data_IF_913323866516
#
_entry.id   IF_913323866516
#
_cell.length_a   1.000
_cell.length_b   1.000
_cell.length_c   1.000
_cell.angle_alpha   90.00
_cell.angle_beta   90.00
_cell.angle_gamma   90.00
#
_symmetry.space_group_name_H-M   'P 1'
#
loop_
_entity.id
_entity.type
_entity.pdbx_description
1 polymer ?
#
# COMPACT_ATOMS: atom_id res chain seq x y z
N UNK A 1 -12.03 -4.29 -8.94
CA UNK A 1 -11.79 -5.42 -7.90
C UNK A 1 -11.52 -4.67 -6.46
N UNK A 2 -12.40 -5.55 -5.53
CA UNK A 2 -12.62 -4.57 -4.60
C UNK A 2 -11.06 -4.83 -2.99
N UNK A 3 -10.50 -6.24 -3.40
CA UNK A 3 -9.27 -6.78 -2.76
C UNK A 3 -8.04 -5.38 -2.32
N UNK A 4 -8.21 -4.72 -3.54
CA UNK A 4 -7.00 -3.61 -3.65
C UNK A 4 -7.85 -2.79 -3.06
N UNK A 5 -8.90 -2.44 -3.17
CA UNK A 5 -9.64 -1.04 -2.42
C UNK A 5 -9.80 -1.48 -0.92
N UNK A 6 -9.70 -2.20 0.00
CA UNK A 6 -10.14 -2.90 0.79
C UNK A 6 -8.25 -2.48 1.33
N UNK A 7 -7.53 -3.73 0.89
CA UNK A 7 -5.75 -3.10 1.25
C UNK A 7 -5.84 -1.96 1.64
N UNK A 8 -5.95 -0.88 0.38
CA UNK A 8 -5.77 0.83 0.61
C UNK A 8 -6.23 1.32 1.74
N UNK A 9 -7.54 0.98 1.57
CA UNK A 9 -8.38 1.76 2.94
C UNK A 9 -7.32 1.17 4.31
N UNK A 10 -7.21 0.20 5.05
CA UNK A 10 -6.62 -0.09 5.50
C UNK A 10 -5.32 0.19 6.35
N UNK A 11 -4.51 0.53 4.84
CA UNK A 11 -3.16 0.98 4.78
C UNK A 11 -3.56 2.36 5.24
N UNK A 12 -4.29 2.85 5.44
CA UNK A 12 -4.45 4.36 6.09
C UNK A 12 -4.73 4.35 7.11
N UNK A 13 -5.16 3.33 8.11
CA UNK A 13 -4.92 2.92 9.10
C UNK A 13 -4.01 2.46 9.87
N UNK A 14 -3.58 1.37 9.12
CA UNK A 14 -2.62 0.63 10.22
C UNK A 14 -1.25 0.47 8.98
N UNK A 15 0.07 0.33 9.33
CA UNK A 15 1.21 0.12 9.52
C UNK A 15 1.22 -0.93 8.12
N UNK A 16 0.83 -2.13 8.70
CA UNK A 16 0.97 -3.69 7.46
C UNK A 16 -0.09 -4.23 7.27
N UNK A 17 -0.52 -4.56 6.38
CA UNK A 17 -1.75 -5.41 5.54
C UNK A 17 -1.15 -6.56 5.24
N UNK A 18 -1.51 -7.51 5.95
CA UNK A 18 -0.93 -9.47 5.56
C UNK A 18 -1.86 -9.42 4.53
N UNK A 19 -1.74 -9.99 3.20
CA UNK A 19 -2.64 -10.73 2.27
C UNK A 19 -2.08 -11.80 2.61
N UNK A 20 -2.83 -13.29 3.09
CA UNK A 20 -2.68 -14.38 3.32
C UNK A 20 -1.97 -14.81 2.24
N UNK A 21 -0.67 -15.54 2.16
CA UNK A 21 -0.18 -16.54 1.24
C UNK A 21 0.70 -15.31 0.30
N UNK A 22 0.10 -14.03 0.34
CA UNK A 22 0.75 -13.57 -1.30
C UNK A 22 2.20 -13.18 -0.21
N UNK A 23 1.70 -12.20 0.61
CA UNK A 23 2.94 -10.90 1.26
C UNK A 23 2.20 -9.93 2.23
N UNK A 24 2.75 -9.11 2.33
CA UNK A 24 2.41 -7.89 3.17
C UNK A 24 2.73 -7.05 2.39
N UNK A 25 2.29 -5.48 2.80
CA UNK A 25 2.63 -4.26 2.39
C UNK A 25 2.42 -3.76 3.54
N UNK A 26 3.69 -2.95 3.50
CA UNK A 26 3.99 -2.59 4.79
C UNK A 26 4.10 -0.48 4.80
N UNK A 27 3.43 0.20 5.36
CA UNK A 27 3.77 1.57 5.23
C UNK A 27 4.72 1.65 6.81
N UNK A 28 5.40 2.64 5.87
CA UNK A 28 6.10 3.33 7.28
C UNK A 28 6.49 4.95 6.77
N UNK A 29 6.70 5.67 7.91
CA UNK A 29 6.94 6.90 8.26
C UNK A 29 8.04 7.26 7.55
N UNK A 30 8.67 8.41 7.02
CA UNK A 30 9.66 8.91 6.95
C UNK A 30 9.37 10.95 7.23
N UNK A 31 10.44 10.64 8.45
CA UNK A 31 10.53 12.09 8.65
C UNK A 31 10.61 13.06 7.95
N UNK A 32 10.30 14.22 8.11
CA UNK A 32 10.32 15.45 7.74
C UNK A 32 11.80 15.84 7.61
N UNK A 33 12.07 16.53 6.18
CA UNK A 33 13.70 16.89 5.79
C UNK A 33 13.88 17.96 5.67
N UNK A 34 15.05 18.98 5.84
CA UNK A 34 15.33 20.01 4.87
C UNK A 34 16.51 19.75 4.48
N UNK A 35 15.99 20.20 2.56
CA UNK A 35 17.17 20.17 2.06
C UNK A 35 18.72 20.64 2.85
N UNK A 36 19.45 20.18 1.47
CA UNK A 36 20.59 20.74 2.39
C UNK A 36 21.46 22.44 2.43
N UNK A 37 20.74 22.83 1.26
CA UNK A 37 20.35 24.27 0.90
C UNK A 37 19.68 25.21 2.09
N UNK A 38 18.75 24.06 2.36
CA UNK A 38 17.44 24.94 3.41
C UNK A 38 17.07 25.76 3.03
N UNK A 39 16.64 25.37 1.17
CA UNK A 39 15.59 25.96 0.84
C UNK A 39 14.60 25.56 0.85
N UNK A 40 14.37 23.95 1.25
CA UNK A 40 13.30 23.04 0.65
C UNK A 40 12.84 22.95 2.10
N UNK A 41 11.59 22.17 2.59
CA UNK A 41 11.44 21.24 3.71
C UNK A 41 10.27 20.52 2.67
N UNK A 42 10.71 18.76 3.05
CA UNK A 42 9.89 17.81 2.56
C UNK A 42 9.22 17.16 4.32
N UNK A 43 8.00 17.85 3.86
CA UNK A 43 6.63 17.08 4.95
C UNK A 43 7.27 15.90 5.95
N UNK A 44 6.63 15.11 6.91
CA UNK A 44 6.51 13.86 7.09
C UNK A 44 5.80 13.01 5.85
N UNK A 45 5.92 12.10 5.45
CA UNK A 45 5.39 10.83 4.31
C UNK A 45 5.65 9.70 4.88
N UNK A 46 4.75 8.86 3.98
CA UNK A 46 4.69 7.27 4.32
C UNK A 46 5.47 6.54 2.87
N UNK A 47 5.77 5.41 3.05
CA UNK A 47 6.79 4.64 2.41
C UNK A 47 6.11 3.64 2.11
N UNK A 48 5.86 3.06 1.20
CA UNK A 48 5.25 1.76 1.16
C UNK A 48 6.04 0.74 0.49
N UNK A 49 6.29 -0.44 1.07
CA UNK A 49 7.54 -1.89 0.70
C UNK A 49 6.14 -2.78 0.69
N UNK A 50 7.07 -4.19 0.20
CA UNK A 50 6.23 -5.24 -0.13
C UNK A 50 7.08 -6.28 0.90
N UNK A 51 6.37 -7.37 1.47
CA UNK A 51 7.55 -8.17 2.20
C UNK A 51 6.69 -9.30 1.63
N UNK A 52 7.70 -10.54 1.09
CA UNK A 52 6.87 -11.26 0.67
C UNK A 52 7.03 -12.51 1.59
N UNK A 53 7.52 -12.18 2.85
CA UNK A 53 7.96 -13.40 3.77
C UNK A 53 6.64 -13.63 4.83
N UNK A 54 5.84 -12.06 4.81
CA UNK A 54 4.82 -12.24 5.50
C UNK A 54 3.41 -12.15 4.86
N UNK A 55 3.22 -13.56 5.51
CA UNK A 55 1.95 -14.60 4.77
C UNK A 55 1.09 -14.89 5.23
N UNK A 56 1.45 -14.74 6.90
CA UNK A 56 0.87 -15.84 8.00
C UNK A 56 -0.82 -14.66 8.52
N UNK A 57 -1.71 -15.29 8.33
CA UNK A 57 -3.24 -14.33 8.45
C UNK A 57 -3.18 -13.95 9.98
N UNK A 58 -3.03 -12.57 10.25
CA UNK A 58 -3.07 -12.02 11.39
C UNK A 58 -4.98 -11.78 11.18
N UNK A 59 -5.72 -11.76 10.44
CA UNK A 59 -7.44 -11.72 10.37
C UNK A 59 -7.59 -10.42 10.21
N UNK A 60 -6.96 -9.28 9.93
CA UNK A 60 -7.05 -8.18 9.66
C UNK A 60 -7.91 -7.69 8.43
N UNK A 61 -6.91 -8.37 7.27
CA UNK A 61 -8.06 -8.38 5.87
C UNK A 61 -9.52 -8.99 5.93
N UNK A 62 -9.13 -10.14 6.13
CA UNK A 62 -10.46 -10.69 6.13
C UNK A 62 -11.42 -10.23 7.06
N UNK A 63 -11.26 -9.89 8.62
CA UNK A 63 -11.90 -9.32 9.13
C UNK A 63 -12.87 -7.98 8.65
N UNK A 64 -11.57 -7.07 7.94
CA UNK A 64 -12.63 -6.17 7.70
C UNK A 64 -13.13 -6.51 6.38
N UNK A 65 -12.87 -7.23 5.51
CA UNK A 65 -13.85 -7.60 4.23
C UNK A 65 -15.17 -8.11 4.97
N UNK A 66 -14.89 -9.06 5.82
CA UNK A 66 -16.19 -9.70 5.75
C UNK A 66 -16.97 -8.33 6.67
N UNK A 67 -16.36 -8.03 7.42
CA UNK A 67 -17.23 -6.54 8.15
C UNK A 67 -18.05 -5.48 6.57
N UNK A 68 -16.95 -5.65 5.81
CA UNK A 68 -17.66 -4.07 4.83
C UNK A 68 -18.62 -4.53 3.99
N UNK A 69 -18.25 -6.20 3.49
CA UNK A 69 -19.18 -6.53 2.56
C UNK A 69 -19.99 -7.62 3.21
N UNK A 70 -20.66 -7.50 4.26
CA UNK A 70 -20.84 -8.24 5.33
C UNK A 70 -21.41 -9.71 5.09
N UNK A 71 -20.31 -10.57 4.34
CA UNK A 71 -20.07 -11.57 4.35
C UNK A 71 -19.35 -12.50 5.84
N UNK A 72 -19.55 -13.77 6.26
CA UNK A 72 -18.83 -14.25 6.73
C UNK A 72 -17.72 -14.57 6.56
N UNK A 73 -16.43 -15.02 8.09
CA UNK A 73 -14.92 -14.97 7.71
C UNK A 73 -14.94 -15.85 6.66
N UNK A 74 -15.33 -16.96 6.61
CA UNK A 74 -15.20 -18.00 5.64
C UNK A 74 -15.46 -17.86 4.52
N UNK A 75 -16.25 -16.90 4.10
CA UNK A 75 -16.83 -16.30 2.69
C UNK A 75 -15.47 -15.11 1.43
N UNK A 76 -14.95 -14.67 3.72
CA UNK A 76 -14.09 -13.57 3.01
C UNK A 76 -12.78 -14.36 2.55
N UNK A 77 -12.32 -15.27 3.34
CA UNK A 77 -11.14 -15.78 3.36
C UNK A 77 -11.46 -16.23 2.04
N UNK A 78 -12.24 -16.93 1.69
CA UNK A 78 -12.10 -17.21 -0.19
C UNK A 78 -11.72 -16.48 -1.20
N UNK A 79 -12.73 -14.94 -0.72
CA UNK A 79 -12.44 -14.07 -1.60
C UNK A 79 -10.85 -13.86 -1.61
N UNK A 80 -10.16 -13.94 -0.82
CA UNK A 80 -9.09 -13.55 -0.19
C UNK A 80 -8.15 -14.44 -1.35
N UNK A 81 -8.38 -15.68 -1.24
CA UNK A 81 -7.84 -16.98 -1.27
C UNK A 81 -7.64 -16.69 -3.32
N UNK A 82 -8.90 -16.81 -3.57
CA UNK A 82 -9.31 -16.63 -5.15
C UNK A 82 -8.35 -15.34 -5.49
N UNK A 83 -8.38 -14.32 -5.35
CA UNK A 83 -7.72 -12.91 -5.68
C UNK A 83 -6.20 -13.40 -5.65
N UNK A 84 -5.88 -14.11 -4.45
CA UNK A 84 -4.30 -14.24 -4.36
C UNK A 84 -3.71 -15.63 -4.99
N UNK A 85 -4.71 -16.74 -5.41
CA UNK A 85 -4.45 -17.63 -6.40
C UNK A 85 -4.47 -17.17 -7.94
N UNK A 86 -5.69 -15.99 -8.25
CA UNK A 86 -5.20 -15.52 -9.30
C UNK A 86 -4.37 -14.61 -9.79
N UNK A 87 -3.71 -14.13 -8.98
CA UNK A 87 -2.42 -13.06 -8.87
C UNK A 87 -1.06 -13.95 -8.72
N UNK A 88 -1.39 -14.80 -8.64
CA UNK A 88 0.17 -15.55 -8.56
C UNK A 88 0.27 -16.52 -9.80
N UNK A 89 -0.81 -16.47 -10.58
CA UNK A 89 -0.77 -17.15 -11.51
C UNK A 89 -0.80 -16.46 -12.74
N UNK A 90 -1.04 -14.86 -12.70
CA UNK A 90 -0.35 -14.12 -13.47
C UNK A 90 1.15 -13.95 -13.12
N UNK A 91 1.72 -13.79 -11.91
CA UNK A 91 3.08 -13.49 -12.03
C UNK A 91 3.98 -14.50 -12.62
N UNK A 92 3.32 -16.00 -12.57
CA UNK A 92 4.09 -17.27 -12.50
C UNK A 92 4.34 -17.12 -14.41
N UNK A 93 3.11 -16.26 -15.08
CA UNK A 93 3.24 -16.38 -16.60
C UNK A 93 4.11 -14.88 -17.12
N UNK A 94 4.65 -14.12 -16.16
CA UNK A 94 5.23 -13.22 -16.50
C UNK A 94 4.51 -11.78 -16.54
N UNK A 95 3.75 -11.76 -16.03
CA UNK A 95 2.62 -10.60 -15.96
C UNK A 95 2.63 -9.89 -14.99
N UNK A 96 2.99 -8.64 -14.91
CA UNK A 96 2.62 -7.58 -13.57
C UNK A 96 1.13 -7.24 -13.13
N UNK A 97 1.09 -7.38 -12.14
CA UNK A 97 -0.38 -7.07 -11.21
C UNK A 97 -0.08 -5.97 -10.73
N UNK A 98 -1.00 -5.02 -11.02
CA UNK A 98 -1.61 -3.93 -9.96
C UNK A 98 -2.39 -4.11 -8.89
N UNK A 99 -1.84 -2.97 -7.74
CA UNK A 99 -2.81 -3.31 -6.85
C UNK A 99 -3.23 -1.86 -6.69
N UNK A 100 -4.25 -1.41 -7.25
CA UNK A 100 -4.98 0.06 -7.24
C UNK A 100 -4.21 0.70 -6.18
N UNK A 101 -3.63 2.11 -6.85
CA UNK A 101 -3.62 3.41 -5.89
C UNK A 101 -2.49 2.89 -4.64
N UNK A 102 -1.61 1.72 -4.89
CA UNK A 102 -0.77 1.42 -3.85
C UNK A 102 0.77 0.87 -4.62
N UNK A 103 0.45 0.16 -5.62
CA UNK A 103 1.61 0.04 -6.15
C UNK A 103 1.45 -1.49 -7.71
N UNK A 104 2.78 -2.00 -7.81
CA UNK A 104 2.48 -2.98 -9.06
C UNK A 104 3.48 -4.20 -8.35
N UNK A 105 3.22 -5.16 -8.71
CA UNK A 105 4.49 -6.64 -8.67
C UNK A 105 4.49 -7.11 -9.54
N UNK A 106 5.82 -7.48 -9.86
CA UNK A 106 6.13 -8.25 -11.03
C UNK A 106 7.02 -9.42 -10.47
N UNK A 107 7.22 -10.23 -11.56
CA UNK A 107 8.41 -11.12 -11.08
C UNK A 107 9.37 -11.37 -11.58
N UNK A 108 10.80 -10.93 -10.72
CA UNK A 108 12.36 -11.28 -11.59
C UNK A 108 12.62 -11.93 -10.95
N UNK A 109 13.93 -12.44 -11.49
CA UNK A 109 14.49 -14.28 -11.41
C UNK A 109 14.19 -14.68 -10.26
N UNK A 110 12.48 -15.06 -9.91
CA UNK A 110 12.12 -15.91 -9.18
C UNK A 110 11.53 -15.40 -7.76
N UNK A 111 11.59 -13.44 -7.85
CA UNK A 111 11.78 -12.66 -6.79
C UNK A 111 10.48 -11.76 -7.08
N UNK A 112 9.72 -11.86 -6.19
CA UNK A 112 8.74 -10.66 -6.25
C UNK A 112 9.57 -8.85 -6.51
N UNK A 113 8.81 -8.63 -7.09
CA UNK A 113 9.63 -6.93 -7.16
C UNK A 113 8.56 -5.91 -7.29
N UNK A 114 8.41 -5.23 -6.12
CA UNK A 114 7.15 -4.61 -6.09
C UNK A 114 7.87 -3.14 -6.04
N UNK A 115 6.61 -2.21 -6.96
CA UNK A 115 7.25 -0.74 -7.31
C UNK A 115 6.19 -0.23 -6.71
N UNK A 116 6.24 0.76 -5.78
CA UNK A 116 5.17 1.60 -5.34
C UNK A 116 4.73 2.56 -6.36
N UNK A 117 3.26 3.05 -6.32
CA UNK A 117 2.55 3.93 -7.06
C UNK A 117 2.88 5.55 -6.33
N UNK A 118 3.89 6.45 -7.28
CA UNK A 118 4.29 7.51 -6.87
C UNK A 118 2.66 8.34 -6.53
N UNK A 119 2.14 8.17 -7.52
CA UNK A 119 0.88 9.05 -7.15
C UNK A 119 0.03 8.24 -6.18
N UNK A 120 -0.08 7.61 -5.12
CA UNK A 120 -0.43 7.29 -4.37
C UNK A 120 -1.61 7.65 -3.22
N UNK A 121 -2.81 8.09 -3.04
CA UNK A 121 -3.24 8.68 -2.87
C UNK A 121 -3.26 8.34 -0.97
N UNK A 122 -2.71 7.08 -0.82
CA UNK A 122 -2.28 6.64 1.02
C UNK A 122 -1.18 7.92 0.73
N UNK A 123 -0.35 7.48 0.23
CA UNK A 123 0.74 8.37 0.39
C UNK A 123 0.72 9.50 0.84
N UNK A 124 -0.60 10.70 -0.19
CA UNK A 124 -0.89 11.65 -0.08
C UNK A 124 -1.45 12.36 1.33
N UNK A 125 -2.30 10.98 1.29
CA UNK A 125 -3.21 11.68 3.00
C UNK A 125 -2.72 10.85 3.46
N UNK A 126 -1.52 10.82 3.82
CA UNK A 126 -1.12 10.51 5.09
C UNK A 126 -0.34 11.66 6.15
N UNK A 127 -0.32 12.63 5.25
CA UNK A 127 -0.13 13.76 6.37
C UNK A 127 -1.03 15.05 5.70
N UNK A 128 -2.05 14.99 5.22
CA UNK A 128 -3.28 15.71 5.09
C UNK A 128 -2.95 16.69 4.10
N UNK A 129 -2.35 17.38 3.41
CA UNK A 129 -1.28 18.40 2.61
C UNK A 129 -1.08 18.19 1.64
N UNK A 130 -1.11 19.25 1.19
CA UNK A 130 -0.87 19.03 -0.55
C UNK A 130 0.65 19.33 -0.48
N UNK A 131 0.92 19.22 -1.65
CA UNK A 131 2.78 19.07 -1.59
C UNK A 131 2.83 20.94 -1.81
N UNK A 132 4.09 21.40 -1.09
CA UNK A 132 4.41 23.27 -0.75
C UNK A 132 5.20 23.10 -1.11
N UNK A 133 5.70 24.41 -2.15
CA UNK A 133 6.82 24.44 -2.59
C UNK A 133 7.52 25.01 -1.46
N UNK A 134 8.88 25.57 -1.22
CA UNK A 134 9.24 26.28 -0.34
C UNK A 134 9.30 27.74 0.14
N UNK A 135 9.02 28.42 -1.48
CA UNK A 135 8.46 29.88 -0.91
C UNK A 135 7.35 29.84 -0.90
N UNK A 136 5.75 28.62 -0.96
CA UNK A 136 4.54 28.79 0.15
C UNK A 136 5.05 28.35 1.46
N UNK A 137 6.03 27.10 1.58
CA UNK A 137 6.25 26.39 2.73
C UNK A 137 5.99 27.52 3.79
N UNK A 138 6.93 28.20 3.86
CA UNK A 138 7.53 29.00 4.50
C UNK A 138 5.46 30.03 4.84
N UNK A 139 4.85 29.82 4.00
CA UNK A 139 3.97 30.26 4.74
C UNK A 139 3.11 28.99 4.09
N UNK A 140 3.22 28.77 4.12
CA UNK A 140 2.17 27.52 3.78
C UNK A 140 1.72 26.98 3.11
N UNK A 141 2.30 26.70 2.65
CA UNK A 141 2.27 26.69 2.55
C UNK A 141 1.70 26.12 1.67
N UNK A 142 1.19 27.12 1.25
CA UNK A 142 1.02 26.55 1.17
C UNK A 142 0.66 26.00 -0.01
N UNK A 143 0.54 26.76 -0.49
CA UNK A 143 0.85 25.36 -0.58
C UNK A 143 1.12 25.25 -1.34
#
# INVERSE_FOLDING_TARGET
MKISLHIFNLLRDHDCVIVPNFGALVCRNISAKISSDKTKIYPPNKEISFNRSLVKNDGLLINHISYSEKLSYEKAEKKIANWVNKNLKKLENQEMIEIKNIGSVHLKDSKFIFTPDQDSIVLKSSYGLKTVESSELIKTNKK
#
